data_IF_941784105971
#
_entry.id   IF_941784105971
#
_cell.length_a   1.000
_cell.length_b   1.000
_cell.length_c   1.000
_cell.angle_alpha   90.00
_cell.angle_beta   90.00
_cell.angle_gamma   90.00
#
_symmetry.space_group_name_H-M   'P 1'
#
loop_
_entity.id
_entity.type
_entity.pdbx_description
1 polymer ?
#
# COMPACT_ATOMS: atom_id res chain seq x y z
N UNK A 1 11.79 -11.95 14.61
CA UNK A 1 11.44 -10.93 14.04
C UNK A 1 11.62 -10.72 12.07
N UNK A 2 10.36 -10.52 11.77
CA UNK A 2 9.99 -10.57 10.40
C UNK A 2 10.39 -9.01 9.68
N UNK A 3 10.68 -9.00 8.64
CA UNK A 3 11.30 -8.18 7.42
C UNK A 3 10.44 -8.38 6.24
N UNK A 4 9.74 -7.42 5.51
CA UNK A 4 9.63 -7.27 4.06
C UNK A 4 9.46 -6.02 3.57
N UNK A 5 10.29 -5.88 2.44
CA UNK A 5 10.47 -5.25 1.59
C UNK A 5 9.82 -5.21 -0.02
N UNK A 6 9.21 -4.35 -0.73
CA UNK A 6 9.16 -4.03 -1.86
C UNK A 6 9.10 -3.06 -2.78
N UNK A 7 9.10 -3.27 -4.01
CA UNK A 7 9.49 -1.92 -4.93
C UNK A 7 8.35 -2.06 -6.17
N UNK A 8 7.69 -1.16 -6.79
CA UNK A 8 6.84 -1.02 -7.30
C UNK A 8 7.14 0.05 -8.63
N UNK A 9 7.53 -0.43 -9.73
CA UNK A 9 7.52 0.28 -10.71
C UNK A 9 6.02 1.28 -11.20
N UNK A 10 6.47 2.69 -11.20
CA UNK A 10 5.22 3.42 -11.01
C UNK A 10 4.83 3.69 -12.83
N UNK A 11 5.50 3.57 -13.78
CA UNK A 11 5.32 3.83 -15.23
C UNK A 11 4.16 2.58 -15.54
N UNK A 12 4.83 1.03 -14.78
CA UNK A 12 3.93 -0.02 -14.58
C UNK A 12 2.37 -0.15 -14.16
N UNK A 13 2.72 0.49 -13.11
CA UNK A 13 1.23 0.39 -12.25
C UNK A 13 0.54 1.46 -12.86
N UNK A 14 0.97 2.84 -13.54
CA UNK A 14 0.25 3.92 -14.72
C UNK A 14 -0.29 3.24 -15.23
N UNK A 15 0.33 2.25 -16.54
CA UNK A 15 -0.13 1.58 -17.38
C UNK A 15 -1.09 0.58 -17.41
N UNK A 16 -1.00 -0.10 -16.14
CA UNK A 16 -1.95 -1.25 -15.10
C UNK A 16 -3.32 -0.40 -14.40
N UNK A 17 -3.31 1.02 -14.22
CA UNK A 17 -4.44 1.46 -13.73
C UNK A 17 -5.17 1.74 -15.24
N UNK A 18 -4.47 2.57 -15.81
CA UNK A 18 -5.05 2.90 -17.38
C UNK A 18 -5.80 1.81 -17.98
N UNK A 19 -5.33 0.74 -17.87
CA UNK A 19 -5.99 -0.44 -18.93
C UNK A 19 -7.05 -1.14 -17.85
N UNK A 20 -7.11 -1.33 -16.66
CA UNK A 20 -8.09 -1.74 -15.77
C UNK A 20 -8.63 -1.11 -14.61
N UNK A 21 -9.67 0.31 -14.96
CA UNK A 21 -10.34 0.63 -14.37
C UNK A 21 -10.95 0.25 -12.75
N UNK A 22 -11.41 -1.04 -12.95
CA UNK A 22 -11.37 -1.68 -11.49
C UNK A 22 -10.50 -2.61 -10.65
N UNK A 23 -9.55 -2.41 -11.21
CA UNK A 23 -8.03 -2.46 -10.39
C UNK A 23 -7.59 -1.50 -9.35
N UNK A 24 -7.74 -0.74 -9.17
CA UNK A 24 -7.53 0.40 -8.13
C UNK A 24 -8.65 -0.08 -6.96
N UNK A 25 -10.25 -0.11 -7.31
CA UNK A 25 -10.67 -0.86 -6.18
C UNK A 25 -10.36 -1.73 -5.87
N UNK A 26 -9.99 -2.96 -6.43
CA UNK A 26 -9.11 -3.99 -5.98
C UNK A 26 -8.00 -3.94 -5.09
N UNK A 27 -7.43 -3.60 -4.89
CA UNK A 27 -6.05 -3.29 -4.95
C UNK A 27 -6.09 -1.57 -3.52
N UNK A 28 -6.77 -1.18 -3.50
CA UNK A 28 -6.56 0.14 -2.62
C UNK A 28 -8.51 0.34 -2.19
N UNK A 29 -8.43 0.12 -0.23
CA UNK A 29 -8.80 0.79 0.39
C UNK A 29 -9.74 2.35 -0.08
N UNK A 30 -11.18 2.80 -0.06
CA UNK A 30 -11.47 3.93 -0.27
C UNK A 30 -10.99 5.11 0.18
N UNK A 31 -9.94 5.11 1.55
CA UNK A 31 -9.06 5.90 2.26
C UNK A 31 -8.17 5.97 1.56
N UNK A 32 -7.33 4.73 0.88
CA UNK A 32 -6.06 5.10 0.09
C UNK A 32 -6.28 5.66 -1.19
N UNK A 33 -7.62 5.33 -1.95
CA UNK A 33 -8.10 6.00 -2.96
C UNK A 33 -8.16 7.51 -2.84
N UNK A 34 -9.01 7.65 -1.76
CA UNK A 34 -9.17 9.46 -1.08
C UNK A 34 -7.68 9.83 -1.44
N UNK A 35 -6.92 9.34 -0.47
CA UNK A 35 -5.43 9.69 0.07
C UNK A 35 -4.66 10.53 -1.32
N UNK A 36 -4.69 9.46 -2.06
CA UNK A 36 -3.74 9.05 -3.32
C UNK A 36 -4.23 10.05 -4.28
N UNK A 37 -5.73 10.46 -4.90
CA UNK A 37 -6.67 11.12 -5.76
C UNK A 37 -6.11 12.60 -5.45
N UNK A 38 -5.97 12.82 -4.26
CA UNK A 38 -5.45 14.20 -3.55
C UNK A 38 -4.08 14.97 -3.34
N UNK A 39 -3.96 13.84 -4.44
CA UNK A 39 -1.95 14.38 -4.44
C UNK A 39 -1.50 15.18 -6.04
N UNK A 40 -0.93 15.26 -6.20
CA UNK A 40 -0.26 16.38 -7.53
C UNK A 40 0.04 14.72 -8.27
N UNK A 41 0.88 14.12 -8.12
CA UNK A 41 1.25 12.66 -8.92
C UNK A 41 0.38 11.56 -7.90
N UNK A 42 -1.32 11.16 -8.59
CA UNK A 42 -1.83 10.02 -7.76
C UNK A 42 -0.97 8.66 -8.03
N UNK A 43 -0.94 8.67 -8.87
CA UNK A 43 0.08 7.24 -9.48
C UNK A 43 1.48 6.72 -8.46
N UNK A 44 2.14 7.59 -8.34
CA UNK A 44 3.08 7.80 -7.54
C UNK A 44 2.98 7.51 -6.47
N UNK A 45 2.13 8.05 -5.64
CA UNK A 45 1.08 7.64 -4.38
C UNK A 45 0.50 6.20 -3.98
N UNK A 46 -0.16 5.91 -5.01
CA UNK A 46 -0.84 4.32 -5.48
C UNK A 46 0.93 3.24 -5.63
N UNK A 47 1.72 3.89 -5.78
CA UNK A 47 3.11 3.07 -5.81
C UNK A 47 3.57 2.64 -4.42
N UNK A 48 3.71 3.61 -3.54
CA UNK A 48 4.27 4.00 -2.66
C UNK A 48 3.37 3.29 -1.53
N UNK A 49 1.80 3.07 -1.82
CA UNK A 49 1.04 2.43 -1.02
C UNK A 49 0.72 0.81 -1.57
N UNK A 50 0.87 0.47 -2.83
CA UNK A 50 1.22 -0.82 -2.90
C UNK A 50 2.47 -1.31 -2.53
N UNK A 51 3.41 -0.80 -2.82
CA UNK A 51 4.71 -1.38 -2.04
C UNK A 51 4.79 -1.49 -0.66
N UNK A 52 4.25 0.04 0.09
CA UNK A 52 3.69 -0.68 1.49
C UNK A 52 2.79 -1.84 1.59
N UNK A 53 1.85 -2.49 0.96
CA UNK A 53 1.39 -3.18 0.96
C UNK A 53 2.03 -4.78 0.77
N UNK A 54 2.57 -4.35 0.28
CA UNK A 54 3.55 -6.19 -0.25
C UNK A 54 4.59 -6.12 0.52
N UNK A 55 5.02 -5.18 0.97
CA UNK A 55 6.07 -4.89 1.86
C UNK A 55 5.28 -5.56 3.22
N UNK A 56 4.26 -5.41 3.87
CA UNK A 56 3.34 -5.51 5.26
C UNK A 56 2.93 -7.09 4.61
N UNK A 57 2.76 -7.61 3.43
CA UNK A 57 2.44 -8.83 3.01
C UNK A 57 3.33 -9.87 3.28
N UNK A 58 4.91 -9.54 2.92
CA UNK A 58 5.91 -10.19 2.99
C UNK A 58 6.45 -10.00 4.49
N UNK A 59 6.09 -9.00 5.21
CA UNK A 59 6.49 -9.20 6.83
C UNK A 59 5.49 -10.36 7.53
N UNK A 60 4.26 -9.49 7.21
CA UNK A 60 3.34 -10.55 8.41
C UNK A 60 2.93 -11.85 7.28
N UNK A 61 3.91 -12.67 6.32
CA UNK A 61 3.93 -14.06 5.99
C UNK A 61 2.02 -14.30 5.45
N UNK A 62 1.69 -12.85 4.77
CA UNK A 62 0.18 -13.33 4.37
C UNK A 62 -0.08 -13.80 2.98
N UNK A 63 -1.03 -13.90 2.60
CA UNK A 63 -1.65 -14.54 1.47
C UNK A 63 -1.28 -13.57 0.25
N UNK A 64 -2.04 -13.90 -1.07
CA UNK A 64 -1.98 -12.87 -1.96
C UNK A 64 -2.52 -11.45 -2.00
N UNK A 65 -1.58 -10.47 -2.67
CA UNK A 65 -2.28 -9.13 -2.44
C UNK A 65 -3.74 -8.73 -2.62
N UNK A 66 -3.98 -9.12 -3.37
CA UNK A 66 -5.72 -9.45 -3.92
C UNK A 66 -6.85 -9.60 -2.87
N UNK A 67 -6.09 -11.02 -2.20
CA UNK A 67 -6.74 -11.26 -1.02
C UNK A 67 -7.12 -10.40 0.30
N UNK A 68 -5.44 -9.83 0.63
CA UNK A 68 -5.33 -8.88 1.56
C UNK A 68 -5.49 -7.41 1.40
N UNK A 69 -5.21 -6.98 -0.15
CA UNK A 69 -5.32 -5.31 -0.15
C UNK A 69 -6.85 -4.34 0.73
N UNK A 70 -7.81 -4.83 0.87
CA UNK A 70 -8.82 -4.45 1.17
C UNK A 70 -8.35 -4.92 2.73
N UNK A 71 -7.63 -5.51 3.43
CA UNK A 71 -7.79 -5.36 5.04
C UNK A 71 -6.52 -4.74 5.51
N UNK A 72 -5.64 -4.37 4.41
CA UNK A 72 -4.49 -3.51 5.03
C UNK A 72 -4.47 -2.20 4.51
N UNK A 73 -5.08 -1.36 5.61
CA UNK A 73 -4.63 0.28 4.70
C UNK A 73 -3.57 0.78 5.77
N UNK A 74 -3.50 1.75 4.06
CA UNK A 74 -1.76 2.71 4.51
C UNK A 74 -2.33 3.68 4.91
N UNK A 75 -2.45 4.42 5.71
CA UNK A 75 -2.52 6.08 6.16
C UNK A 75 -1.31 6.45 6.40
N UNK A 76 -1.43 7.98 7.06
CA UNK A 76 -0.30 9.02 7.72
C UNK A 76 -1.19 9.27 8.77
N UNK A 77 -0.04 9.61 9.93
CA UNK A 77 -0.41 9.94 11.17
C UNK A 77 -0.17 11.49 10.80
N UNK A 78 -0.62 12.38 11.96
CA UNK A 78 -0.35 14.04 12.33
C UNK A 78 0.60 14.58 11.64
N UNK A 79 1.99 13.59 12.09
CA UNK A 79 3.29 14.29 11.09
C UNK A 79 3.62 13.87 9.82
N UNK A 80 2.18 13.08 9.41
CA UNK A 80 2.53 12.81 7.42
C UNK A 80 3.48 11.62 7.45
N UNK A 81 3.70 10.84 8.61
CA UNK A 81 4.71 9.26 8.79
C UNK A 81 3.85 8.49 8.65
N UNK A 82 3.85 7.67 7.55
CA UNK A 82 3.14 6.05 6.93
C UNK A 82 2.86 5.24 8.29
N UNK A 83 1.27 4.60 8.03
CA UNK A 83 0.97 4.08 9.71
C UNK A 83 0.59 2.61 8.21
N UNK A 84 0.67 1.66 8.98
CA UNK A 84 -0.02 0.61 8.09
C UNK A 84 -1.04 -0.40 9.14
N UNK A 85 -2.06 -0.29 9.31
CA UNK A 85 -3.59 -1.34 10.00
C UNK A 85 -3.84 -2.24 9.04
N UNK A 86 -3.45 -3.60 9.54
CA UNK A 86 -4.13 -4.80 8.86
C UNK A 86 -5.00 -5.72 10.15
N UNK A 87 -6.16 -5.71 9.44
CA UNK A 87 -7.14 -6.78 9.91
C UNK A 87 -7.15 -8.40 10.07
N UNK A 88 -6.54 -8.86 10.63
CA UNK A 88 -6.17 -10.02 10.61
C UNK A 88 -7.29 -10.78 10.36
N UNK A 89 -8.61 -10.63 11.68
CA UNK A 89 -9.59 -11.33 11.29
C UNK A 89 -11.13 -10.24 11.35
N UNK A 90 -12.36 -10.65 10.88
CA UNK A 90 -13.34 -9.69 10.32
C UNK A 90 -13.88 -9.07 11.26
N UNK A 91 -13.76 -9.62 12.39
CA UNK A 91 -14.15 -8.79 13.68
C UNK A 91 -12.92 -8.38 14.44
N UNK A 92 -11.63 -8.17 14.34
CA UNK A 92 -10.69 -8.19 14.92
C UNK A 92 -10.45 -6.80 15.31
N UNK A 93 -9.43 -5.98 16.03
CA UNK A 93 -8.80 -5.04 16.01
C UNK A 93 -8.20 -5.17 15.24
N UNK A 94 -7.56 -3.95 14.12
CA UNK A 94 -6.54 -3.98 13.19
C UNK A 94 -4.96 -3.92 14.11
N UNK A 95 -4.42 -4.83 14.00
CA UNK A 95 -2.86 -4.74 14.25
C UNK A 95 -1.94 -3.65 13.57
N UNK A 96 -1.00 -3.08 14.27
CA UNK A 96 -0.40 -2.14 13.60
C UNK A 96 1.20 -2.31 13.40
N UNK A 97 1.79 -2.19 11.61
CA UNK A 97 2.60 -2.79 11.41
C UNK A 97 3.70 -1.23 10.83
N UNK A 98 4.85 -1.31 11.58
CA UNK A 98 5.48 -0.43 11.31
C UNK A 98 5.88 -0.20 9.96
N UNK A 99 6.33 0.87 9.21
CA UNK A 99 6.88 1.10 7.69
C UNK A 99 7.05 2.18 7.36
N UNK A 100 8.07 1.79 6.38
CA UNK A 100 8.76 3.26 5.54
C UNK A 100 8.26 3.47 4.04
N UNK A 101 8.18 4.50 3.48
CA UNK A 101 7.97 4.82 2.18
C UNK A 101 8.82 5.36 1.39
N UNK A 102 9.37 5.14 0.39
CA UNK A 102 10.14 6.05 -0.49
C UNK A 102 9.96 6.17 -2.04
N UNK A 103 10.23 6.65 -2.80
CA UNK A 103 9.87 6.97 -4.03
C UNK A 103 11.00 8.04 -4.48
N UNK A 104 11.35 7.52 -5.86
CA UNK A 104 12.52 8.51 -7.14
C UNK A 104 12.54 8.26 -7.97
N UNK A 105 11.81 8.92 -8.88
CA UNK A 105 11.06 9.28 -10.61
C UNK A 105 10.24 7.97 -10.55
N UNK A 106 10.90 6.75 -10.98
CA UNK A 106 9.75 5.96 -11.73
C UNK A 106 9.53 4.88 -10.69
N UNK A 107 10.06 4.64 -9.70
CA UNK A 107 9.81 3.43 -8.72
C UNK A 107 9.82 3.87 -7.53
N UNK A 108 8.81 3.12 -6.83
CA UNK A 108 8.46 3.41 -5.13
C UNK A 108 8.94 2.31 -4.43
N UNK A 109 9.58 2.61 -2.93
CA UNK A 109 9.87 0.96 -2.45
C UNK A 109 9.69 1.28 -1.18
N UNK A 110 8.96 0.60 -0.71
CA UNK A 110 8.42 0.24 0.72
C UNK A 110 9.60 -0.88 1.77
N UNK A 111 9.52 -0.62 2.98
CA UNK A 111 10.09 -1.54 4.08
C UNK A 111 8.74 -1.88 5.27
N UNK A 112 8.48 -2.64 5.60
CA UNK A 112 7.48 -2.86 6.64
C UNK A 112 8.44 -4.46 7.77
N UNK A 113 8.26 -3.93 9.21
CA UNK A 113 8.55 -4.87 10.64
C UNK A 113 7.28 -5.10 11.26
#
# INVERSE_FOLDING_TARGET
MTLGIDMVDIARLRAALGRSPRLEERLFTKAERRYCASKPDPVMHFAGTLAAKEAVIKAMRLGRLVEWAGRIEIGRDDSGAPTAMVTLDADGEPVEVEVSISHERDLAVAVAQ
#
